data_IF_663485196597
#
_entry.id   IF_663485196597
#
_cell.length_a   1.000
_cell.length_b   1.000
_cell.length_c   1.000
_cell.angle_alpha   90.00
_cell.angle_beta   90.00
_cell.angle_gamma   90.00
#
_symmetry.space_group_name_H-M   'P 1'
#
loop_
_entity.id
_entity.type
_entity.pdbx_description
1 polymer ?
#
# COMPACT_ATOMS: atom_id res chain seq x y z
N UNK A 1 8.75 7.91 -16.86
CA UNK A 1 8.31 7.70 -15.50
C UNK A 1 9.21 6.69 -15.21
N UNK A 2 9.74 5.35 -15.22
CA UNK A 2 10.09 4.36 -15.29
C UNK A 2 10.90 4.17 -13.98
N UNK A 3 10.57 5.62 -13.03
CA UNK A 3 11.39 5.37 -11.89
C UNK A 3 10.34 5.61 -10.64
N UNK A 4 9.08 5.32 -10.75
CA UNK A 4 7.47 5.11 -10.18
C UNK A 4 7.13 3.69 -10.05
N UNK A 5 6.92 3.58 -8.86
CA UNK A 5 6.69 2.60 -7.63
C UNK A 5 5.60 0.87 -8.96
N UNK A 6 4.78 2.03 -9.55
CA UNK A 6 4.42 1.04 -10.19
C UNK A 6 4.72 0.72 -11.86
N UNK A 7 5.14 1.34 -12.65
CA UNK A 7 6.63 1.31 -13.26
C UNK A 7 7.81 0.56 -13.54
N UNK A 8 7.94 0.88 -12.20
CA UNK A 8 9.31 0.07 -12.34
C UNK A 8 9.30 -1.51 -12.00
N UNK A 9 8.47 -1.66 -11.47
CA UNK A 9 7.60 -3.26 -11.09
C UNK A 9 7.05 -3.60 -12.30
N UNK A 10 6.53 -3.24 -13.00
CA UNK A 10 6.07 -3.79 -14.41
C UNK A 10 6.99 -3.67 -15.34
N UNK A 11 8.34 -2.95 -15.40
CA UNK A 11 9.47 -3.02 -16.47
C UNK A 11 10.53 -4.06 -15.81
N UNK A 12 10.49 -4.26 -14.35
CA UNK A 12 11.28 -5.53 -13.59
C UNK A 12 10.59 -7.05 -14.55
N UNK A 13 9.05 -7.13 -14.18
CA UNK A 13 8.20 -8.05 -14.76
C UNK A 13 8.65 -8.55 -16.42
N UNK A 14 9.02 -7.19 -17.32
CA UNK A 14 9.01 -7.24 -18.67
C UNK A 14 10.16 -7.77 -18.72
N UNK A 15 11.17 -7.28 -18.14
CA UNK A 15 12.57 -7.74 -18.38
C UNK A 15 12.84 -9.42 -18.46
N UNK A 16 12.33 -9.77 -16.84
CA UNK A 16 12.00 -11.12 -16.85
C UNK A 16 11.29 -11.87 -17.19
N UNK A 17 10.28 -11.37 -18.46
CA UNK A 17 9.96 -12.22 -19.63
C UNK A 17 10.71 -12.34 -20.82
N UNK A 18 11.79 -11.86 -20.97
CA UNK A 18 13.18 -11.58 -22.42
C UNK A 18 12.86 -10.56 -22.55
N UNK A 19 11.98 -9.22 -22.56
CA UNK A 19 11.97 -8.04 -23.35
C UNK A 19 13.20 -7.14 -22.90
N UNK A 20 13.35 -6.75 -24.40
CA UNK A 20 14.53 -5.64 -24.70
C UNK A 20 13.87 -4.59 -23.49
N UNK A 21 14.02 -4.09 -22.11
CA UNK A 21 12.96 -2.95 -21.28
C UNK A 21 14.59 -1.52 -21.28
N UNK A 22 13.76 -0.48 -21.80
CA UNK A 22 14.54 0.72 -21.40
C UNK A 22 13.62 1.96 -20.88
N UNK A 23 14.30 2.78 -20.39
CA UNK A 23 13.37 3.95 -20.05
C UNK A 23 13.74 5.07 -19.23
N UNK A 24 13.13 6.57 -19.07
CA UNK A 24 13.44 7.64 -18.34
C UNK A 24 12.34 8.13 -17.35
N UNK A 25 13.69 8.49 -16.62
CA UNK A 25 12.63 9.28 -15.40
C UNK A 25 13.18 10.98 -15.08
N UNK A 26 12.64 11.57 -14.74
CA UNK A 26 12.76 13.27 -14.65
C UNK A 26 13.90 13.09 -13.55
N UNK A 27 14.24 12.42 -12.21
CA UNK A 27 15.09 12.51 -11.51
C UNK A 27 15.64 10.91 -10.76
N UNK A 28 16.97 11.50 -10.52
CA UNK A 28 18.07 9.98 -9.69
C UNK A 28 17.34 9.63 -8.81
N UNK A 29 17.16 8.31 -8.71
CA UNK A 29 16.85 7.62 -7.57
C UNK A 29 17.11 6.06 -6.97
N UNK A 30 16.79 5.59 -6.20
CA UNK A 30 17.54 4.27 -5.82
C UNK A 30 16.85 3.10 -6.53
N UNK A 31 15.20 3.47 -7.02
CA UNK A 31 14.67 2.70 -7.85
C UNK A 31 15.11 2.63 -9.36
N UNK A 32 15.82 3.67 -9.70
CA UNK A 32 16.54 3.61 -11.07
C UNK A 32 17.97 2.65 -10.75
N UNK A 33 18.64 2.78 -10.05
CA UNK A 33 20.11 1.78 -9.76
C UNK A 33 19.18 0.48 -9.63
N UNK A 34 18.03 0.26 -8.98
CA UNK A 34 17.86 -1.16 -8.73
C UNK A 34 17.53 -1.80 -10.39
N UNK A 35 16.85 -0.87 -11.07
CA UNK A 35 16.56 -1.30 -12.71
C UNK A 35 17.80 -1.56 -13.47
N UNK A 36 18.90 -0.60 -13.09
CA UNK A 36 20.32 -0.50 -13.90
C UNK A 36 20.45 -1.80 -13.57
N UNK A 37 20.74 -2.36 -11.98
CA UNK A 37 21.28 -3.48 -11.70
C UNK A 37 20.66 -5.06 -12.18
N UNK A 38 19.12 -4.67 -12.83
CA UNK A 38 18.37 -5.73 -13.60
C UNK A 38 18.89 -5.87 -15.29
N UNK A 39 19.60 -4.77 -15.36
CA UNK A 39 19.97 -5.23 -17.03
C UNK A 39 19.22 -3.93 -17.84
N UNK A 40 18.53 -3.29 -17.06
CA UNK A 40 17.67 -1.81 -17.53
C UNK A 40 18.22 -0.97 -18.02
N UNK A 41 18.07 -0.56 -19.29
CA UNK A 41 18.86 0.54 -19.37
C UNK A 41 17.78 1.79 -19.25
N UNK A 42 18.29 2.78 -17.99
CA UNK A 42 17.90 3.89 -17.53
C UNK A 42 18.38 5.27 -17.81
N UNK A 43 17.53 6.53 -18.19
CA UNK A 43 18.40 7.96 -18.34
C UNK A 43 17.26 8.89 -17.76
N UNK A 44 18.21 9.51 -16.79
CA UNK A 44 17.72 10.72 -16.20
C UNK A 44 17.63 11.95 -17.11
N UNK A 45 15.90 12.18 -16.66
CA UNK A 45 15.66 13.59 -17.67
C UNK A 45 15.00 12.92 -18.93
N UNK A 46 14.21 13.68 -19.47
CA UNK A 46 12.84 13.07 -20.88
C UNK A 46 13.91 13.54 -22.20
N UNK A 47 14.07 13.10 -23.11
CA UNK A 47 14.61 14.01 -23.94
C UNK A 47 14.13 12.70 -25.20
N UNK A 48 13.72 13.26 -26.77
CA UNK A 48 13.71 12.99 -27.75
C UNK A 48 14.39 11.63 -28.70
N UNK A 49 15.72 12.01 -27.70
CA UNK A 49 16.76 10.59 -28.49
C UNK A 49 16.31 9.54 -27.52
N UNK A 50 16.11 9.58 -26.15
CA UNK A 50 15.82 8.32 -25.55
C UNK A 50 14.90 7.25 -25.83
N UNK A 51 13.42 7.80 -26.94
CA UNK A 51 13.15 6.89 -27.68
C UNK A 51 14.15 6.09 -29.20
N UNK A 52 14.34 5.33 -28.65
CA UNK A 52 15.34 4.48 -29.38
C UNK A 52 14.19 3.68 -30.35
N UNK A 53 15.15 2.51 -31.14
CA UNK A 53 14.02 2.00 -31.66
C UNK A 53 13.57 0.90 -30.90
N UNK A 54 12.42 1.11 -30.90
CA UNK A 54 11.55 0.27 -29.87
C UNK A 54 9.66 0.25 -30.37
N UNK A 55 9.35 -0.92 -30.07
CA UNK A 55 8.03 -1.32 -30.78
C UNK A 55 6.97 -0.57 -29.99
N UNK A 56 7.20 -0.16 -28.63
CA UNK A 56 5.74 0.20 -27.92
C UNK A 56 6.63 1.33 -26.90
N UNK A 57 6.24 2.09 -26.59
CA UNK A 57 6.09 3.33 -25.26
C UNK A 57 5.30 3.10 -24.29
N UNK A 58 5.91 3.00 -23.12
CA UNK A 58 4.52 2.41 -21.75
C UNK A 58 4.64 3.80 -21.41
N UNK A 59 3.94 4.19 -21.38
CA UNK A 59 3.46 5.68 -20.02
C UNK A 59 2.61 5.89 -18.75
N UNK A 60 2.98 5.89 -17.83
CA UNK A 60 2.29 6.67 -16.60
C UNK A 60 1.76 7.49 -16.36
N UNK A 61 0.50 7.66 -16.07
CA UNK A 61 -0.53 8.96 -15.98
C UNK A 61 -0.09 9.70 -15.37
N UNK A 62 1.12 10.39 -14.36
CA UNK A 62 1.49 11.00 -14.18
C UNK A 62 2.64 12.02 -14.70
N UNK A 63 3.03 11.28 -16.72
CA UNK A 63 3.68 11.96 -16.98
C UNK A 63 2.86 13.26 -18.30
N UNK A 64 3.10 14.13 -18.22
CA UNK A 64 2.14 15.10 -19.29
C UNK A 64 2.26 14.79 -20.77
N UNK A 65 1.16 14.99 -21.45
CA UNK A 65 0.98 14.67 -22.89
C UNK A 65 2.10 15.42 -23.52
N UNK A 66 2.76 16.91 -23.29
CA UNK A 66 3.66 16.99 -24.06
C UNK A 66 4.81 16.74 -23.55
N UNK A 67 5.22 15.89 -22.97
CA UNK A 67 6.43 15.21 -22.67
C UNK A 67 7.24 14.86 -24.01
N UNK A 68 8.99 14.83 -23.89
CA UNK A 68 9.04 15.12 -25.47
C UNK A 68 9.52 13.12 -26.02
N UNK A 69 9.54 12.83 -25.57
CA UNK A 69 9.58 11.86 -25.34
C UNK A 69 8.22 10.63 -26.28
N UNK A 70 6.95 11.20 -25.62
CA UNK A 70 5.42 11.12 -25.76
C UNK A 70 5.21 11.76 -27.56
N UNK A 71 5.62 12.47 -27.45
CA UNK A 71 5.52 13.45 -28.96
C UNK A 71 6.37 12.55 -29.87
N UNK A 72 7.83 12.61 -29.84
CA UNK A 72 8.64 11.76 -30.44
C UNK A 72 8.21 10.22 -31.18
N UNK A 73 7.32 9.99 -30.04
CA UNK A 73 7.25 8.30 -29.61
C UNK A 73 6.07 8.24 -31.38
N UNK A 74 5.03 9.45 -30.79
CA UNK A 74 3.69 9.66 -31.74
C UNK A 74 3.93 9.95 -32.93
N UNK A 75 5.05 11.08 -33.02
CA UNK A 75 5.81 11.40 -34.46
C UNK A 75 6.78 10.09 -35.40
N UNK A 76 6.85 9.57 -35.06
CA UNK A 76 7.27 8.17 -35.42
C UNK A 76 6.21 7.01 -35.68
N UNK A 77 5.27 7.13 -35.23
CA UNK A 77 4.17 5.94 -35.40
C UNK A 77 4.09 4.99 -34.28
N UNK A 78 4.99 5.02 -33.07
CA UNK A 78 5.53 4.05 -32.27
C UNK A 78 4.00 4.24 -31.30
N UNK A 79 3.24 3.15 -31.15
CA UNK A 79 2.29 2.43 -30.24
C UNK A 79 2.83 2.89 -29.08
N UNK A 80 1.68 4.20 -28.29
CA UNK A 80 2.26 4.44 -26.75
C UNK A 80 0.68 4.10 -26.07
N UNK A 81 1.28 3.23 -25.17
CA UNK A 81 0.23 2.46 -24.25
C UNK A 81 0.14 3.05 -22.60
N UNK A 82 -1.01 3.00 -22.15
CA UNK A 82 -0.77 3.28 -20.47
C UNK A 82 -0.52 2.32 -19.82
N UNK A 83 -0.05 2.65 -18.54
CA UNK A 83 -0.53 1.86 -17.27
C UNK A 83 -0.89 0.83 -16.77
N UNK A 84 -2.49 1.07 -17.36
CA UNK A 84 -3.08 -0.18 -17.05
C UNK A 84 -3.56 -1.04 -18.77
N UNK A 85 -2.88 -0.70 -19.24
CA UNK A 85 -3.27 -1.74 -20.51
C UNK A 85 -1.42 -2.10 -20.46
N UNK A 86 -0.58 -1.72 -20.13
CA UNK A 86 0.60 -3.05 -19.79
C UNK A 86 0.63 -3.78 -18.98
N UNK A 87 -0.11 -3.38 -17.74
CA UNK A 87 -0.58 -4.46 -16.42
C UNK A 87 -1.65 -5.60 -17.44
N UNK A 88 -2.71 -5.14 -17.70
CA UNK A 88 -3.62 -6.24 -18.31
C UNK A 88 -2.74 -7.08 -19.55
N UNK A 89 -2.03 -6.47 -20.40
CA UNK A 89 -1.23 -7.52 -21.27
C UNK A 89 -0.28 -8.64 -20.51
N UNK A 90 0.13 -8.03 -19.41
CA UNK A 90 0.63 -9.00 -18.52
C UNK A 90 0.23 -10.13 -17.92
N UNK A 91 -1.11 -9.29 -17.56
CA UNK A 91 -1.93 -10.45 -16.52
C UNK A 91 -2.95 -11.44 -17.39
N UNK A 92 -2.61 -10.82 -18.00
CA UNK A 92 -3.33 -12.29 -19.71
C UNK A 92 -2.60 -13.41 -20.02
N UNK A 93 -1.20 -13.00 -20.30
CA UNK A 93 -0.37 -14.36 -19.67
C UNK A 93 -0.31 -15.73 -18.89
N UNK A 94 -1.01 -15.28 -17.99
CA UNK A 94 -1.77 -15.96 -16.90
C UNK A 94 -2.85 -15.67 -15.48
N UNK A 95 -3.17 -16.92 -15.45
CA UNK A 95 -4.25 -17.24 -14.45
C UNK A 95 -3.99 -15.99 -13.05
N UNK A 96 -5.27 -14.95 -13.36
CA UNK A 96 -4.65 -13.60 -12.70
C UNK A 96 -5.79 -13.80 -11.63
N UNK A 97 -4.99 -13.57 -9.95
CA UNK A 97 -5.44 -13.26 -9.04
C UNK A 97 -5.69 -11.76 -8.65
N UNK A 98 -6.12 -10.65 -8.79
CA UNK A 98 -6.69 -9.19 -8.77
C UNK A 98 -7.10 -9.36 -7.14
N UNK A 99 -5.94 -7.98 -6.61
CA UNK A 99 -6.77 -7.57 -5.06
C UNK A 99 -6.69 -6.47 -5.21
N UNK A 100 -8.14 -6.09 -5.21
CA UNK A 100 -8.53 -4.79 -4.99
C UNK A 100 -9.38 -3.68 -3.48
N UNK A 101 -9.77 -3.02 -3.56
CA UNK A 101 -10.45 -2.28 -2.18
C UNK A 101 -9.82 -1.05 -1.81
N UNK A 102 -10.43 -0.42 -1.16
CA UNK A 102 -10.01 1.46 -0.71
C UNK A 102 -8.74 0.98 0.24
N UNK A 103 -8.95 -0.18 1.32
CA UNK A 103 -7.65 -0.67 2.16
C UNK A 103 -7.46 -2.16 1.79
N UNK A 104 -6.22 -2.38 2.14
CA UNK A 104 -5.31 -3.63 2.71
C UNK A 104 -5.12 -4.49 1.33
N UNK A 105 -5.07 -3.80 0.38
CA UNK A 105 -4.60 -4.24 -1.00
C UNK A 105 -3.19 -4.63 -1.28
N UNK A 106 -2.37 -3.88 -1.01
CA UNK A 106 -0.94 -4.18 -0.56
C UNK A 106 -0.57 -5.25 -0.17
N UNK A 107 -1.04 -5.30 1.32
CA UNK A 107 -0.96 -6.53 2.54
C UNK A 107 -1.42 -7.52 2.03
N UNK A 108 -2.67 -7.69 1.16
CA UNK A 108 -3.09 -8.66 1.02
C UNK A 108 -2.74 -9.37 -0.25
N UNK A 109 -2.40 -8.55 -1.63
CA UNK A 109 -1.78 -9.11 -2.82
C UNK A 109 -0.54 -9.77 -2.07
N UNK A 110 0.84 -9.16 -1.20
CA UNK A 110 1.29 -9.61 -0.72
C UNK A 110 1.47 -10.68 0.21
N UNK A 111 0.44 -10.71 0.97
CA UNK A 111 -0.12 -12.32 1.90
C UNK A 111 -0.25 -13.16 0.94
N UNK A 112 -0.84 -13.06 -0.14
CA UNK A 112 -1.66 -13.92 -1.00
C UNK A 112 0.08 -14.50 -1.90
N UNK A 113 0.61 -13.65 -2.79
CA UNK A 113 1.90 -14.33 -3.40
C UNK A 113 2.58 -15.06 -2.60
N UNK A 114 3.09 -14.70 -0.97
CA UNK A 114 4.23 -15.30 -0.29
C UNK A 114 3.42 -16.29 0.05
N UNK A 115 2.48 -16.55 0.51
CA UNK A 115 1.12 -17.67 0.72
C UNK A 115 1.55 -18.79 -0.32
N UNK A 116 1.09 -18.45 -0.86
CA UNK A 116 0.90 -19.13 -2.75
C UNK A 116 2.81 -20.05 -3.17
N UNK A 117 3.21 -19.00 -3.20
CA UNK A 117 4.72 -19.18 -3.26
C UNK A 117 5.26 -20.37 -1.75
N UNK A 118 5.03 -20.14 -0.89
CA UNK A 118 5.27 -22.02 0.30
C UNK A 118 4.53 -22.45 0.03
N UNK A 119 3.63 -22.33 -0.70
CA UNK A 119 2.85 -23.86 -0.73
C UNK A 119 2.94 -24.37 -2.25
N UNK A 120 4.24 -23.60 -2.98
CA UNK A 120 4.83 -24.51 -3.92
C UNK A 120 4.01 -24.27 -5.72
N UNK A 121 3.24 -23.19 -5.56
CA UNK A 121 1.90 -22.58 -6.69
C UNK A 121 3.36 -21.70 -7.58
N UNK A 122 4.12 -20.96 -6.91
CA UNK A 122 5.44 -20.30 -7.28
C UNK A 122 4.86 -19.28 -8.54
N UNK A 123 3.28 -18.25 -7.77
CA UNK A 123 3.18 -17.25 -8.45
C UNK A 123 4.01 -15.95 -9.26
N UNK A 124 4.06 -15.45 -10.57
CA UNK A 124 4.60 -14.31 -10.86
C UNK A 124 3.59 -13.19 -9.66
N UNK A 125 3.84 -11.71 -9.59
CA UNK A 125 3.14 -11.35 -8.58
C UNK A 125 3.94 -9.75 -9.37
N UNK A 126 2.96 -9.07 -9.18
CA UNK A 126 3.37 -7.06 -8.92
C UNK A 126 2.27 -6.62 -7.73
N UNK A 127 3.05 -6.21 -6.75
CA UNK A 127 2.19 -5.85 -5.30
C UNK A 127 2.70 -4.41 -4.86
N UNK A 128 2.35 -3.55 -4.42
CA UNK A 128 2.34 -1.97 -4.47
C UNK A 128 3.34 -1.72 -3.15
N UNK A 129 4.32 -2.70 -2.84
CA UNK A 129 5.15 -2.09 -2.14
C UNK A 129 6.11 -3.45 -1.93
N UNK A 130 7.51 -3.57 -1.80
CA UNK A 130 8.57 -4.25 -1.13
C UNK A 130 8.19 -5.27 -0.01
N UNK A 131 8.60 -6.44 -0.30
CA UNK A 131 8.19 -7.34 0.46
C UNK A 131 9.19 -8.40 0.42
N UNK A 132 10.11 -8.38 1.59
CA UNK A 132 11.93 -8.52 2.03
C UNK A 132 11.39 -10.10 1.89
N UNK A 133 10.26 -11.04 2.39
CA UNK A 133 9.87 -12.62 2.46
C UNK A 133 10.33 -13.45 0.56
N UNK A 134 9.74 -12.37 0.45
CA UNK A 134 9.55 -12.74 -1.29
C UNK A 134 10.48 -11.97 -2.16
N UNK A 135 11.55 -11.25 -1.79
CA UNK A 135 12.68 -10.83 -2.58
C UNK A 135 12.64 -9.26 -3.35
N UNK A 136 10.98 -8.65 -2.93
CA UNK A 136 10.50 -7.60 -3.33
C UNK A 136 8.79 -7.13 -3.93
N UNK A 137 8.79 -6.14 -4.32
CA UNK A 137 7.84 -5.97 -4.87
C UNK A 137 7.06 -6.43 -6.52
N UNK A 138 7.87 -7.09 -7.29
CA UNK A 138 7.70 -7.23 -8.34
C UNK A 138 8.82 -8.67 -8.82
N UNK A 139 7.84 -9.83 -9.21
CA UNK A 139 8.65 -10.89 -9.83
C UNK A 139 8.21 -11.93 -11.17
N UNK A 140 8.42 -12.04 -12.02
CA UNK A 140 8.35 -13.30 -13.18
C UNK A 140 8.48 -14.53 -13.24
N UNK A 141 7.88 -15.20 -12.82
CA UNK A 141 8.03 -16.75 -12.05
C UNK A 141 7.52 -18.06 -13.64
N UNK A 142 7.57 -19.62 -13.19
CA UNK A 142 7.50 -20.68 -14.34
C UNK A 142 5.64 -20.44 -13.74
N UNK A 143 5.63 -20.19 -12.59
CA UNK A 143 3.97 -20.49 -11.99
C UNK A 143 3.02 -20.21 -13.50
N UNK A 144 2.13 -20.86 -13.22
CA UNK A 144 0.73 -20.50 -13.62
C UNK A 144 0.10 -19.24 -13.34
N UNK A 145 0.05 -18.73 -12.32
CA UNK A 145 -0.33 -17.71 -11.38
C UNK A 145 0.07 -16.61 -11.52
N UNK A 146 -0.56 -15.15 -11.35
CA UNK A 146 -0.02 -13.91 -11.51
C UNK A 146 -1.08 -13.45 -10.39
N UNK A 147 -0.30 -12.39 -9.10
CA UNK A 147 -0.87 -12.01 -8.13
C UNK A 147 -0.61 -10.78 -8.45
N UNK A 148 -1.88 -9.67 -8.62
CA UNK A 148 -2.11 -8.10 -8.85
C UNK A 148 -2.32 -7.65 -8.14
N UNK A 149 -1.68 -6.28 -7.55
CA UNK A 149 -2.58 -5.09 -7.39
C UNK A 149 -3.48 -4.66 -7.87
N UNK A 150 -4.78 -4.84 -7.53
CA UNK A 150 -5.88 -3.67 -8.87
C UNK A 150 -6.44 -2.85 -8.39
N UNK A 151 -5.41 -1.27 -8.72
CA UNK A 151 -5.71 -0.06 -8.47
C UNK A 151 -6.76 0.36 -8.63
N UNK A 152 -8.15 0.85 -7.99
CA UNK A 152 -8.73 1.17 -7.83
C UNK A 152 -8.73 2.86 -8.53
N UNK A 153 -8.15 3.74 -8.42
CA UNK A 153 -7.87 5.01 -8.10
C UNK A 153 -8.64 5.74 -9.76
N UNK A 154 -7.93 5.01 -10.50
CA UNK A 154 -8.43 5.42 -12.23
C UNK A 154 -9.36 4.76 -12.73
N UNK A 155 -9.89 3.66 -12.34
CA UNK A 155 -10.51 2.41 -13.24
C UNK A 155 -10.00 1.35 -13.72
N UNK A 156 -8.44 1.31 -13.36
CA UNK A 156 -7.95 0.56 -14.65
C UNK A 156 -7.82 -0.98 -14.03
N UNK A 157 -8.15 -1.32 -12.71
CA UNK A 157 -8.29 -2.77 -12.66
C UNK A 157 -9.52 -3.17 -13.17
N UNK A 158 -10.59 -2.38 -13.85
CA UNK A 158 -11.62 -3.05 -14.14
C UNK A 158 -11.01 -3.88 -15.59
N UNK A 159 -9.93 -3.73 -15.88
CA UNK A 159 -9.16 -4.06 -17.45
C UNK A 159 -8.30 -5.33 -17.16
N UNK A 160 -8.16 -5.59 -16.03
CA UNK A 160 -7.39 -6.74 -15.31
C UNK A 160 -8.34 -8.09 -15.84
N UNK A 161 -7.72 -9.49 -16.37
CA UNK A 161 -8.45 -10.05 -16.66
C UNK A 161 -8.27 -11.57 -15.51
N UNK A 162 -8.92 -10.97 -14.57
CA UNK A 162 -8.98 -11.76 -13.38
C UNK A 162 -9.62 -13.05 -13.57
N UNK A 163 -9.26 -14.38 -12.85
CA UNK A 163 -9.71 -15.66 -12.55
C UNK A 163 -10.37 -15.62 -11.25
N UNK A 164 -9.58 -14.47 -10.38
CA UNK A 164 -9.90 -14.86 -8.68
C UNK A 164 -10.04 -13.36 -8.43
N UNK A 165 -10.86 -12.66 -8.13
CA UNK A 165 -10.88 -11.10 -7.88
C UNK A 165 -10.96 -11.42 -6.30
N UNK A 166 -10.54 -10.37 -5.41
CA UNK A 166 -10.84 -10.23 -3.48
C UNK A 166 -10.75 -8.94 -3.79
N UNK A 167 -11.78 -8.68 -3.19
CA UNK A 167 -12.07 -7.14 -2.48
C UNK A 167 -12.13 -6.82 -1.25
N UNK A 168 -11.35 -5.93 -0.38
CA UNK A 168 -11.17 -6.51 1.09
C UNK A 168 -11.64 -5.23 1.56
N UNK A 169 -12.32 -4.41 0.81
CA UNK A 169 -13.33 -3.28 1.39
C UNK A 169 -13.75 -1.54 0.47
N UNK A 170 -14.56 -1.70 0.40
CA UNK A 170 -15.53 -0.16 -0.37
C UNK A 170 -15.86 0.74 0.25
N UNK A 171 -14.49 1.80 0.15
CA UNK A 171 -15.39 3.41 1.06
C UNK A 171 -15.56 4.43 -0.31
N UNK A 172 -15.61 5.40 0.33
CA UNK A 172 -16.16 7.08 -0.65
C UNK A 172 -14.52 7.37 -0.59
N UNK A 173 -13.66 6.91 -1.72
CA UNK A 173 -12.44 7.57 -1.91
C UNK A 173 -12.22 8.06 -3.32
N UNK A 174 -11.01 8.56 -3.99
CA UNK A 174 -11.33 8.94 -5.19
C UNK A 174 -12.52 9.37 -6.06
N UNK A 175 -13.21 10.41 -5.72
CA UNK A 175 -14.36 11.37 -5.55
C UNK A 175 -13.98 11.88 -7.01
N UNK A 176 -13.41 12.05 -6.97
CA UNK A 176 -12.51 13.26 -8.20
C UNK A 176 -12.47 12.63 -9.63
N UNK A 177 -12.37 11.26 -9.80
CA UNK A 177 -12.63 10.20 -10.44
C UNK A 177 -13.90 9.74 -10.85
N UNK A 178 -14.83 9.48 -9.79
CA UNK A 178 -15.56 8.74 -9.93
C UNK A 178 -17.37 9.65 -9.44
N UNK A 179 -16.85 10.60 -9.01
CA UNK A 179 -17.44 11.29 -8.97
C UNK A 179 -19.02 11.44 -7.86
N UNK A 180 -19.35 10.20 -7.64
CA UNK A 180 -20.14 9.36 -6.09
C UNK A 180 -19.78 7.87 -5.81
N UNK A 181 -20.06 8.06 -4.14
CA UNK A 181 -19.79 6.57 -3.75
C UNK A 181 -20.54 5.49 -4.69
N UNK A 182 -21.60 6.00 -5.27
CA UNK A 182 -22.54 4.95 -6.04
C UNK A 182 -21.65 4.70 -7.13
N UNK A 183 -21.30 5.20 -7.77
CA UNK A 183 -20.52 5.01 -9.19
C UNK A 183 -19.27 4.45 -8.73
N UNK A 184 -18.37 4.74 -7.19
CA UNK A 184 -17.15 3.11 -6.89
C UNK A 184 -17.61 2.03 -6.57
N UNK A 185 -19.10 1.82 -6.01
CA UNK A 185 -19.56 0.33 -5.66
C UNK A 185 -19.72 -0.26 -7.29
N UNK A 186 -20.74 0.74 -7.74
CA UNK A 186 -20.76 0.09 -9.22
C UNK A 186 -19.72 -0.23 -10.09
N UNK A 187 -18.42 0.15 -10.20
CA UNK A 187 -17.20 -0.25 -10.51
C UNK A 187 -16.78 -1.64 -9.77
N UNK A 188 -16.91 -1.72 -8.61
CA UNK A 188 -16.54 -2.98 -7.71
C UNK A 188 -17.38 -4.21 -8.12
N UNK A 189 -18.69 -3.57 -8.06
CA UNK A 189 -19.80 -4.62 -8.42
C UNK A 189 -19.30 -5.25 -10.57
N UNK A 190 -18.68 -4.44 -10.96
CA UNK A 190 -18.37 -4.68 -12.39
C UNK A 190 -17.15 -5.63 -12.18
N UNK A 191 -15.90 -5.51 -11.35
CA UNK A 191 -15.17 -5.99 -11.08
C UNK A 191 -15.27 -7.59 -10.30
N UNK A 192 -16.14 -7.24 -9.17
CA UNK A 192 -16.46 -9.18 -9.02
C UNK A 192 -16.87 -9.69 -10.26
N UNK A 193 -17.95 -9.18 -11.24
CA UNK A 193 -18.57 -9.61 -12.13
C UNK A 193 -18.06 -10.11 -13.16
N UNK A 194 -16.34 -9.53 -13.25
CA UNK A 194 -15.60 -10.00 -14.02
C UNK A 194 -15.41 -11.32 -14.02
N UNK A 195 -14.82 -11.92 -12.45
CA UNK A 195 -13.74 -13.43 -12.43
C UNK A 195 -15.53 -14.28 -11.65
N UNK A 196 -14.44 -15.38 -12.16
CA UNK A 196 -15.65 -16.24 -12.16
C UNK A 196 -15.36 -17.29 -10.64
N UNK A 197 -14.31 -16.68 -9.72
CA UNK A 197 -14.20 -16.69 -8.48
C UNK A 197 -13.72 -15.24 -7.88
N UNK A 198 -14.97 -15.23 -6.80
CA UNK A 198 -14.75 -13.81 -6.12
C UNK A 198 -14.66 -13.82 -4.32
N UNK A 199 -14.12 -13.34 -3.87
CA UNK A 199 -13.71 -13.35 -2.54
C UNK A 199 -13.68 -12.09 -1.88
N UNK A 200 -14.85 -11.49 -0.76
CA UNK A 200 -15.01 -10.35 -0.23
C UNK A 200 -15.33 -10.46 1.23
N UNK A 201 -14.44 -9.30 1.59
CA UNK A 201 -14.77 -9.26 3.30
C UNK A 201 -15.71 -8.77 3.74
N UNK A 202 -16.75 -9.80 4.68
CA UNK A 202 -18.09 -9.53 5.22
C UNK A 202 -17.86 -8.37 6.13
N UNK A 203 -16.98 -7.80 6.90
CA UNK A 203 -16.70 -6.94 7.92
C UNK A 203 -16.70 -5.79 7.21
N UNK A 204 -17.11 -5.50 5.88
CA UNK A 204 -17.08 -4.26 4.99
C UNK A 204 -18.26 -4.21 4.71
N UNK A 205 -19.17 -3.51 4.69
CA UNK A 205 -21.21 -3.43 4.41
C UNK A 205 -20.64 -3.43 3.52
N UNK A 206 -20.31 -2.31 2.49
CA UNK A 206 -20.63 -2.33 1.01
C UNK A 206 -19.83 -3.73 0.14
N UNK A 207 -18.49 -3.84 0.69
CA UNK A 207 -18.11 -5.27 0.20
C UNK A 207 -18.90 -6.72 0.12
N UNK A 208 -19.54 -6.70 1.23
CA UNK A 208 -20.78 -7.74 2.13
C UNK A 208 -21.60 -7.90 0.76
N UNK A 209 -22.43 -6.79 0.64
CA UNK A 209 -23.58 -6.45 -0.10
C UNK A 209 -23.34 -6.40 -1.71
N UNK A 210 -22.30 -5.99 -1.95
CA UNK A 210 -21.73 -6.65 -3.06
C UNK A 210 -21.17 -7.79 -3.39
N UNK A 211 -21.00 -8.53 -2.76
CA UNK A 211 -20.18 -10.02 -2.69
C UNK A 211 -21.12 -10.85 -2.44
N UNK A 212 -22.76 -10.58 -2.13
CA UNK A 212 -24.20 -11.19 -1.91
C UNK A 212 -24.69 -11.12 -3.29
N UNK A 213 -24.39 -10.06 -4.13
CA UNK A 213 -24.82 -9.65 -5.41
C UNK A 213 -24.12 -10.86 -6.86
N UNK A 214 -23.05 -10.96 -6.52
CA UNK A 214 -22.08 -11.59 -6.91
C UNK A 214 -21.68 -13.29 -6.53
N UNK A 215 -22.57 -13.51 -5.37
CA UNK A 215 -22.35 -14.73 -5.19
C UNK A 215 -20.88 -15.10 -4.41
N UNK A 216 -19.97 -14.37 -3.80
CA UNK A 216 -18.47 -14.20 -4.05
C UNK A 216 -18.49 -15.17 -2.44
N UNK A 217 -17.83 -15.99 -1.89
CA UNK A 217 -17.23 -16.63 -1.05
C UNK A 217 -16.35 -15.27 -0.30
N UNK A 218 -17.32 -15.22 0.99
CA UNK A 218 -17.34 -14.52 1.84
C UNK A 218 -15.94 -15.11 3.48
N UNK A 219 -15.01 -13.67 3.89
CA UNK A 219 -14.34 -14.01 4.74
C UNK A 219 -14.42 -12.62 6.02
N UNK A 220 -14.24 -12.98 7.32
CA UNK A 220 -14.23 -11.72 8.28
C UNK A 220 -14.49 -12.55 9.51
N UNK A 221 -14.68 -11.20 10.92
CA UNK A 221 -15.07 -11.54 11.76
C UNK A 221 -16.54 -11.70 11.80
N UNK A 222 -17.36 -11.63 10.92
CA UNK A 222 -18.65 -11.46 10.84
C UNK A 222 -18.97 -12.97 11.33
N UNK A 223 -20.00 -13.49 11.92
CA UNK A 223 -20.83 -14.61 12.05
C UNK A 223 -21.27 -15.23 10.95
N UNK A 224 -21.71 -14.68 9.96
CA UNK A 224 -22.31 -15.36 8.49
C UNK A 224 -21.27 -15.53 7.68
N UNK A 225 -20.24 -15.30 7.92
CA UNK A 225 -19.18 -15.33 6.99
C UNK A 225 -18.60 -16.87 6.20
N UNK A 226 -18.43 -17.32 5.19
CA UNK A 226 -17.80 -18.67 5.32
C UNK A 226 -16.50 -18.80 5.58
N UNK A 227 -15.79 -17.98 5.74
CA UNK A 227 -14.58 -18.34 6.80
C UNK A 227 -14.56 -17.58 7.78
N UNK A 228 -14.83 -17.46 8.72
CA UNK A 228 -14.97 -16.90 9.98
C UNK A 228 -13.47 -16.91 10.63
N UNK A 229 -13.06 -15.44 11.02
CA UNK A 229 -12.18 -15.51 11.77
C UNK A 229 -12.78 -15.81 13.53
N UNK A 230 -11.84 -16.16 14.14
CA UNK A 230 -12.39 -16.60 15.62
C UNK A 230 -11.41 -16.84 16.52
N UNK A 231 -11.53 -16.10 17.58
CA UNK A 231 -11.15 -16.22 18.92
C UNK A 231 -9.49 -15.26 18.36
N UNK A 232 -9.73 -13.95 17.48
CA UNK A 232 -9.11 -12.93 17.68
C UNK A 232 -8.02 -12.47 18.81
N UNK A 233 -7.16 -12.68 18.83
CA UNK A 233 -6.11 -12.05 20.33
C UNK A 233 -5.07 -10.85 19.30
N UNK A 234 -5.36 -9.73 19.63
CA UNK A 234 -4.39 -8.80 18.86
C UNK A 234 -3.57 -7.97 19.96
N UNK A 235 -1.92 -8.00 19.78
CA UNK A 235 -1.28 -8.08 20.87
C UNK A 235 -0.18 -7.02 20.31
N UNK A 236 0.55 -6.06 21.05
CA UNK A 236 1.79 -5.14 20.15
C UNK A 236 2.46 -5.87 19.50
N UNK A 237 2.83 -7.19 19.54
CA UNK A 237 3.66 -8.13 18.70
C UNK A 237 3.45 -8.78 17.55
N UNK A 238 1.95 -8.71 17.42
CA UNK A 238 1.00 -9.29 16.68
C UNK A 238 -0.37 -9.63 16.79
N UNK A 239 -0.82 -10.62 15.86
CA UNK A 239 -2.03 -11.19 16.12
C UNK A 239 -2.64 -12.86 15.75
N UNK A 240 -3.30 -13.32 16.59
CA UNK A 240 -2.94 -14.91 17.05
C UNK A 240 -5.04 -14.83 16.72
N UNK A 241 -5.31 -16.07 15.93
CA UNK A 241 -6.50 -16.27 15.46
C UNK A 241 -7.14 -17.60 14.85
N UNK A 242 -8.36 -17.96 14.61
CA UNK A 242 -8.87 -19.00 13.75
C UNK A 242 -9.10 -18.80 13.10
N UNK A 243 -8.38 -19.58 11.55
CA UNK A 243 -9.76 -19.50 10.84
C UNK A 243 -10.70 -20.95 10.68
N UNK A 244 -12.46 -20.61 11.02
CA UNK A 244 -13.42 -21.78 10.74
C UNK A 244 -14.03 -21.36 9.39
N UNK A 245 -14.08 -22.82 9.08
CA UNK A 245 -15.10 -23.03 7.85
C UNK A 245 -15.67 -24.51 7.97
N UNK A 246 -17.03 -24.32 7.77
CA UNK A 246 -18.41 -25.20 7.90
C UNK A 246 -17.90 -26.19 9.00
N UNK A 247 -18.01 -24.94 10.45
CA UNK A 247 -17.99 -25.06 11.82
C UNK A 247 -16.44 -25.75 11.96
N UNK A 248 -15.50 -26.04 11.08
CA UNK A 248 -14.52 -26.85 11.59
C UNK A 248 -12.97 -25.56 11.59
N UNK A 249 -12.03 -25.40 12.32
CA UNK A 249 -10.92 -25.34 12.54
C UNK A 249 -10.53 -25.69 11.59
N UNK A 250 -10.07 -24.63 9.98
CA UNK A 250 -9.13 -25.17 8.54
C UNK A 250 -7.57 -24.86 9.41
N UNK A 251 -7.46 -23.61 9.90
CA UNK A 251 -6.23 -22.92 10.33
C UNK A 251 -5.88 -22.38 11.72
N UNK A 252 -5.12 -22.22 12.32
CA UNK A 252 -4.55 -21.63 13.61
C UNK A 252 -2.96 -20.71 13.04
N UNK A 253 -3.78 -19.35 12.91
CA UNK A 253 -2.78 -18.03 12.32
C UNK A 253 -2.12 -17.27 13.74
N UNK A 254 -0.92 -17.27 13.50
CA UNK A 254 -0.13 -16.24 13.98
C UNK A 254 0.52 -15.38 13.10
N UNK A 255 0.66 -13.97 13.32
CA UNK A 255 1.09 -12.82 12.77
C UNK A 255 1.65 -12.13 13.52
N UNK A 256 3.15 -11.63 13.17
CA UNK A 256 4.29 -11.44 13.60
C UNK A 256 3.79 -9.36 13.40
N UNK A 257 2.92 -9.03 13.07
CA UNK A 257 2.15 -7.75 12.55
C UNK A 257 0.91 -7.45 13.24
N UNK A 258 0.61 -6.64 14.08
CA UNK A 258 -0.68 -6.19 14.59
C UNK A 258 -1.85 -5.77 13.99
N UNK A 259 -2.97 -5.96 14.42
CA UNK A 259 -4.15 -5.32 14.06
C UNK A 259 -5.11 -6.03 13.62
N UNK A 260 -6.42 -6.27 13.88
CA UNK A 260 -7.93 -6.91 13.53
C UNK A 260 -7.57 -7.09 11.54
N UNK A 261 -6.98 -5.87 11.34
CA UNK A 261 -7.49 -5.50 9.66
C UNK A 261 -5.84 -6.24 8.81
N UNK A 262 -5.17 -6.59 9.74
CA UNK A 262 -3.82 -7.86 8.98
C UNK A 262 -4.62 -9.46 9.32
N UNK A 263 -5.18 -9.68 10.01
CA UNK A 263 -5.85 -10.94 10.73
C UNK A 263 -6.62 -11.14 9.58
N UNK A 264 -7.97 -9.63 8.55
CA UNK A 264 -8.67 -9.94 7.66
C UNK A 264 -7.90 -10.21 6.56
N UNK A 265 -6.69 -9.49 6.34
CA UNK A 265 -5.69 -9.48 5.14
C UNK A 265 -4.95 -10.78 5.00
N UNK A 266 -4.57 -11.71 6.48
CA UNK A 266 -4.00 -12.78 6.15
C UNK A 266 -5.16 -13.66 5.82
N UNK A 267 -6.37 -13.60 6.35
CA UNK A 267 -7.64 -14.61 6.09
C UNK A 267 -8.24 -14.88 4.59
N UNK A 268 -8.12 -13.33 4.12
CA UNK A 268 -8.15 -13.30 2.21
C UNK A 268 -7.06 -14.20 1.61
N UNK A 269 -5.96 -14.29 2.03
CA UNK A 269 -4.84 -15.19 1.40
C UNK A 269 -4.79 -16.86 2.02
N UNK A 270 -5.53 -16.96 3.13
CA UNK A 270 -5.89 -17.86 3.69
C UNK A 270 -7.03 -18.80 2.36
N UNK A 271 -8.01 -18.13 2.30
CA UNK A 271 -9.02 -18.49 1.31
C UNK A 271 -8.63 -18.46 0.24
N UNK A 272 -7.91 -17.42 0.04
CA UNK A 272 -7.27 -17.79 -1.93
C UNK A 272 -6.53 -19.18 -2.22
N UNK A 273 -5.55 -19.51 -0.84
CA UNK A 273 -4.91 -20.84 -1.17
C UNK A 273 -6.03 -22.11 -0.91
N UNK A 274 -6.99 -22.06 -0.21
CA UNK A 274 -8.21 -23.28 -0.21
C UNK A 274 -8.78 -23.04 -1.07
N UNK A 275 -9.36 -21.78 -2.03
CA UNK A 275 -9.74 -22.22 -3.53
C UNK A 275 -8.48 -22.59 -4.24
N UNK A 276 -7.73 -22.70 -4.30
CA UNK A 276 -6.45 -23.16 -5.48
C UNK A 276 -6.62 -24.44 -4.71
N UNK A 277 -6.77 -25.10 -3.85
CA UNK A 277 -6.55 -26.48 -3.43
C UNK A 277 -5.11 -26.56 -3.09
N UNK A 278 -4.56 -25.60 -2.27
CA UNK A 278 -2.94 -25.68 -1.73
C UNK A 278 -3.20 -25.94 -0.06
N UNK A 279 -2.22 -26.58 0.11
CA UNK A 279 -1.76 -27.18 1.32
C UNK A 279 -2.04 -26.18 2.13
N UNK A 280 -2.29 -26.02 3.40
CA UNK A 280 -2.76 -24.89 4.65
C UNK A 280 -1.61 -25.00 5.20
N UNK A 281 -0.62 -26.06 5.50
CA UNK A 281 0.47 -25.92 6.50
C UNK A 281 1.96 -24.91 5.89
N UNK A 282 2.33 -25.09 4.94
CA UNK A 282 3.01 -24.23 4.51
C UNK A 282 2.37 -22.68 4.10
N UNK A 283 1.12 -22.41 4.08
CA UNK A 283 0.57 -21.30 4.30
C UNK A 283 0.82 -20.52 5.45
N UNK A 284 -0.24 -21.20 6.76
CA UNK A 284 0.27 -20.60 8.01
C UNK A 284 1.63 -20.28 8.18
N UNK A 285 2.52 -21.61 8.35
CA UNK A 285 3.97 -21.19 8.06
C UNK A 285 4.38 -20.44 7.27
N UNK A 286 3.89 -19.46 6.52
CA UNK A 286 4.52 -18.38 5.96
C UNK A 286 4.21 -17.14 6.04
N UNK A 287 2.28 -16.86 6.55
CA UNK A 287 1.93 -16.01 7.36
C UNK A 287 3.03 -15.59 8.72
N UNK A 288 3.22 -17.36 9.68
CA UNK A 288 4.03 -16.51 11.07
C UNK A 288 5.16 -16.12 10.49
N UNK A 289 5.89 -15.64 9.70
CA UNK A 289 7.07 -15.25 8.57
C UNK A 289 6.94 -14.06 8.64
N UNK A 290 5.42 -13.54 7.90
CA UNK A 290 5.37 -12.04 7.26
C UNK A 290 5.81 -11.30 8.10
N UNK A 291 6.84 -10.39 7.76
CA UNK A 291 7.57 -9.43 8.77
C UNK A 291 6.59 -8.05 8.21
N UNK A 292 5.49 -8.01 7.68
CA UNK A 292 4.69 -6.82 6.86
C UNK A 292 5.32 -6.22 5.68
N UNK A 293 4.89 -5.33 4.88
CA UNK A 293 4.77 -4.38 3.73
C UNK A 293 5.82 -3.22 3.96
N UNK A 294 6.76 -2.83 3.09
CA UNK A 294 7.98 -1.81 3.47
C UNK A 294 6.58 -0.16 3.44
N UNK A 295 6.81 0.37 4.11
CA UNK A 295 6.02 1.42 4.66
C UNK A 295 4.54 0.98 4.89
N UNK A 296 3.73 -0.13 5.20
CA UNK A 296 2.87 -0.58 5.77
C UNK A 296 2.72 -0.89 7.58
N UNK A 297 2.55 0.07 8.45
CA UNK A 297 3.01 -0.05 9.92
C UNK A 297 4.41 -1.24 10.12
N UNK A 298 5.53 -0.67 9.18
CA UNK A 298 6.39 -0.89 9.29
C UNK A 298 7.14 -0.74 10.68
N UNK A 299 7.57 -1.61 11.19
CA UNK A 299 8.60 -1.66 12.68
C UNK A 299 10.05 -1.40 12.54
N UNK A 300 10.93 0.09 12.05
CA UNK A 300 11.82 0.66 11.75
C UNK A 300 12.95 0.11 12.92
N UNK A 301 12.73 -0.07 14.06
CA UNK A 301 13.21 -0.24 15.40
C UNK A 301 12.45 -0.14 16.83
N UNK A 302 13.83 -0.16 17.57
CA UNK A 302 13.37 0.07 19.03
C UNK A 302 14.50 0.78 19.22
N UNK A 303 14.46 1.95 20.40
CA UNK A 303 15.85 2.25 20.59
C UNK A 303 15.28 3.24 21.71
N UNK A 304 15.95 3.27 23.09
CA UNK A 304 15.58 4.07 24.14
C UNK A 304 14.02 3.85 24.90
N UNK A 305 13.94 2.46 24.98
CA UNK A 305 12.40 2.54 24.97
C UNK A 305 11.51 2.77 24.29
N UNK A 306 11.55 3.47 23.08
CA UNK A 306 10.64 3.53 21.74
C UNK A 306 10.36 2.94 20.80
N UNK A 307 9.29 2.59 20.29
CA UNK A 307 8.74 1.81 19.24
C UNK A 307 8.93 2.94 18.05
N UNK A 308 9.43 2.43 17.16
CA UNK A 308 9.55 3.79 15.39
C UNK A 308 8.79 3.06 14.69
N UNK A 309 8.02 3.07 14.26
CA UNK A 309 6.55 2.75 13.22
C UNK A 309 6.60 3.73 11.83
N UNK A 310 6.62 3.02 10.75
CA UNK A 310 6.19 4.62 9.88
C UNK A 310 5.55 3.41 8.60
N UNK A 311 4.42 4.58 8.42
CA UNK A 311 3.55 4.23 7.23
C UNK A 311 3.13 4.98 6.60
N UNK A 312 2.49 4.50 5.37
CA UNK A 312 2.31 5.43 4.04
C UNK A 312 1.26 5.98 4.12
N UNK A 313 0.38 6.18 5.38
CA UNK A 313 -0.76 6.78 5.55
C UNK A 313 -1.14 8.64 5.12
N UNK A 314 -1.31 9.00 4.11
CA UNK A 314 -1.84 10.17 3.40
C UNK A 314 -3.03 10.72 3.52
N UNK A 315 -4.25 10.02 3.58
CA UNK A 315 -5.60 10.72 3.74
C UNK A 315 -6.49 10.65 4.89
N UNK A 316 -7.14 11.02 4.71
CA UNK A 316 -7.86 11.10 6.37
C UNK A 316 -8.53 9.99 6.52
N UNK A 317 -8.89 9.08 5.78
CA UNK A 317 -9.41 7.50 5.81
C UNK A 317 -8.27 6.23 6.54
N UNK A 318 -6.91 6.52 5.49
CA UNK A 318 -6.29 6.19 6.04
C UNK A 318 -5.26 6.13 7.35
N UNK A 319 -5.31 7.85 7.96
CA UNK A 319 -4.89 7.79 9.13
C UNK A 319 -5.70 7.77 10.22
N UNK A 320 -6.55 7.66 10.23
CA UNK A 320 -7.88 6.61 10.84
C UNK A 320 -7.68 5.13 11.45
N UNK A 321 -7.51 4.53 10.24
CA UNK A 321 -6.76 2.87 10.44
C UNK A 321 -5.76 2.67 11.09
N UNK A 322 -4.66 3.63 10.63
CA UNK A 322 -3.26 3.46 11.17
C UNK A 322 -3.45 4.07 12.61
N UNK A 323 -4.44 4.99 13.10
CA UNK A 323 -3.87 5.95 14.39
C UNK A 323 -4.90 5.01 15.50
N UNK A 324 -5.99 4.04 14.94
CA UNK A 324 -6.83 3.36 15.59
C UNK A 324 -6.33 2.42 15.99
N UNK A 325 -5.49 1.69 15.02
CA UNK A 325 -4.50 -0.01 15.58
C UNK A 325 -3.49 0.47 16.43
N UNK A 326 -2.56 1.77 16.19
CA UNK A 326 -1.51 2.15 16.97
C UNK A 326 -2.46 2.20 18.75
N UNK A 327 -3.73 2.70 18.56
CA UNK A 327 -4.04 2.95 20.01
C UNK A 327 -4.35 1.45 20.81
N UNK A 328 -4.71 0.85 20.02
CA UNK A 328 -4.85 -0.71 20.76
C UNK A 328 -3.62 -1.63 20.85
N UNK A 329 -2.50 -1.15 20.17
CA UNK A 329 -1.04 -1.82 20.93
C UNK A 329 -0.12 -1.70 21.67
N UNK A 330 -1.11 -1.42 22.84
CA UNK A 330 -0.52 -1.03 24.29
C UNK A 330 0.46 -0.24 24.20
N UNK A 331 0.76 0.71 23.80
CA UNK A 331 1.71 1.70 23.70
C UNK A 331 1.64 2.70 25.16
N UNK A 332 2.32 3.32 25.64
CA UNK A 332 2.17 4.28 27.04
C UNK A 332 1.34 5.53 25.75
N UNK A 333 2.03 6.05 24.98
CA UNK A 333 1.40 6.88 24.44
C UNK A 333 2.02 7.16 22.99
N UNK A 334 1.01 7.31 21.85
CA UNK A 334 0.89 7.32 20.49
C UNK A 334 1.42 8.79 20.28
N UNK A 335 2.63 9.01 19.58
CA UNK A 335 3.55 10.17 19.20
C UNK A 335 3.49 10.03 17.58
N UNK A 336 2.90 10.89 17.09
CA UNK A 336 2.88 10.94 15.66
C UNK A 336 3.34 12.17 15.09
N UNK A 337 4.03 11.99 13.99
CA UNK A 337 5.02 12.69 13.08
C UNK A 337 4.32 12.45 11.80
N UNK A 338 3.44 13.43 10.75
CA UNK A 338 3.04 13.74 9.70
C UNK A 338 3.35 14.75 8.54
N UNK A 339 3.43 14.31 7.44
CA UNK A 339 4.10 14.69 6.72
C UNK A 339 2.76 14.78 5.35
N UNK A 340 1.91 16.02 5.04
CA UNK A 340 1.14 16.29 4.11
C UNK A 340 1.73 15.94 2.82
N UNK A 341 0.90 15.68 1.93
CA UNK A 341 1.39 15.14 0.11
C UNK A 341 0.45 15.47 -0.28
N UNK A 342 1.28 16.40 -1.36
CA UNK A 342 0.86 16.79 -2.25
C UNK A 342 0.08 18.49 -1.81
N UNK A 343 -0.15 19.40 -2.29
CA UNK A 343 -0.99 20.81 -2.06
C UNK A 343 -1.87 21.08 -2.42
N UNK A 344 -2.71 20.03 -3.57
CA UNK A 344 -3.39 20.04 -3.87
C UNK A 344 -5.02 19.27 -3.18
N UNK A 345 -4.39 18.23 -2.41
CA UNK A 345 -5.13 17.22 -1.21
C UNK A 345 -4.97 17.77 -0.04
N UNK A 346 -3.70 18.99 0.29
CA UNK A 346 -3.76 19.36 1.64
C UNK A 346 -4.91 20.23 1.53
N UNK A 347 -4.90 21.21 0.47
CA UNK A 347 -6.15 22.24 0.43
C UNK A 347 -7.58 21.60 0.48
N UNK A 348 -7.75 20.52 0.28
CA UNK A 348 -8.77 19.68 0.11
C UNK A 348 -9.17 19.07 1.40
N UNK A 349 -8.73 18.14 1.93
CA UNK A 349 -8.61 17.41 2.87
C UNK A 349 -7.78 17.42 3.90
N UNK A 350 -7.47 19.04 4.36
CA UNK A 350 -6.30 19.39 5.20
C UNK A 350 -7.18 19.64 6.84
N UNK A 351 -8.30 19.37 6.68
CA UNK A 351 -9.51 19.47 8.08
C UNK A 351 -9.65 18.53 8.12
N UNK A 352 -9.65 17.79 7.39
CA UNK A 352 -10.61 16.10 7.34
C UNK A 352 -9.32 15.56 8.16
N UNK A 353 -7.93 15.76 7.40
CA UNK A 353 -6.21 15.17 8.01
C UNK A 353 -6.07 15.73 8.96
N UNK A 354 -6.54 17.02 9.84
CA UNK A 354 -6.09 17.32 11.32
C UNK A 354 -7.25 16.53 12.13
N UNK A 355 -8.46 16.45 12.02
CA UNK A 355 -9.50 15.57 12.48
C UNK A 355 -8.92 14.27 13.06
N UNK A 356 -8.35 13.30 11.96
CA UNK A 356 -7.91 12.45 12.08
C UNK A 356 -6.76 12.31 12.84
N UNK A 357 -5.49 12.96 11.95
CA UNK A 357 -4.23 13.02 13.85
C UNK A 357 -5.05 13.29 14.93
N UNK A 358 -5.98 14.13 14.92
CA UNK A 358 -6.37 14.24 16.67
C UNK A 358 -6.29 12.95 17.68
N UNK A 359 -6.41 12.01 17.25
CA UNK A 359 -6.07 10.12 17.67
C UNK A 359 -5.52 10.17 18.40
N UNK A 360 -4.13 10.74 18.06
CA UNK A 360 -2.84 10.67 18.67
C UNK A 360 -3.09 11.66 19.91
N UNK A 361 -1.59 11.17 21.02
CA UNK A 361 -1.62 12.00 22.07
C UNK A 361 -0.61 13.02 22.02
N UNK A 362 0.18 12.49 20.79
CA UNK A 362 1.03 14.35 20.68
C UNK A 362 0.88 14.00 18.91
N UNK A 363 0.94 15.10 18.54
CA UNK A 363 0.93 15.37 17.06
C UNK A 363 2.13 16.66 16.54
N UNK A 364 2.70 16.08 15.56
CA UNK A 364 4.09 16.58 15.09
C UNK A 364 3.62 16.73 13.64
N UNK A 365 3.36 17.99 12.95
CA UNK A 365 2.86 17.82 11.39
C UNK A 365 4.20 18.88 10.81
N UNK A 366 4.40 18.67 9.83
CA UNK A 366 5.62 19.53 8.84
C UNK A 366 4.99 19.99 7.83
N UNK A 367 5.90 20.83 6.94
CA UNK A 367 4.89 21.15 5.67
C UNK A 367 5.07 20.36 4.92
N UNK A 368 3.90 20.41 3.59
CA UNK A 368 3.64 19.74 2.66
C UNK A 368 4.98 19.33 1.77
N UNK A 369 5.04 18.39 1.60
CA UNK A 369 5.76 17.30 0.32
C UNK A 369 4.81 17.72 -1.14
N UNK A 370 5.17 18.80 -1.61
CA UNK A 370 4.88 19.10 -3.00
C UNK A 370 5.20 17.97 -3.98
N UNK A 371 5.65 16.38 -4.22
CA UNK A 371 5.77 15.88 -5.16
C UNK A 371 6.15 16.19 -6.56
N UNK A 372 4.76 16.34 -7.51
CA UNK A 372 5.33 17.11 -8.37
C UNK A 372 4.39 18.24 -8.64
N UNK A 373 3.71 18.73 -7.85
CA UNK A 373 3.26 19.89 -7.59
C UNK A 373 4.34 21.29 -7.24
N UNK A 374 3.77 22.37 -8.02
CA UNK A 374 4.56 23.84 -7.49
C UNK A 374 3.49 24.23 -5.95
N UNK A 375 4.25 24.73 -5.45
CA UNK A 375 4.18 25.55 -4.27
C UNK A 375 2.77 26.55 -4.41
N UNK A 376 1.64 26.19 -3.66
CA UNK A 376 0.45 27.38 -4.04
C UNK A 376 0.29 28.41 -2.57
N UNK A 377 0.02 29.18 -2.73
CA UNK A 377 -0.02 30.35 -2.00
C UNK A 377 -1.11 29.91 -0.98
N UNK A 378 -0.98 29.95 0.25
CA UNK A 378 -2.15 30.05 1.33
C UNK A 378 -1.93 28.03 1.76
N UNK A 379 -1.30 27.62 0.94
CA UNK A 379 -1.32 26.06 1.54
C UNK A 379 -0.03 25.26 2.29
N UNK A 380 -0.18 25.36 3.06
CA UNK A 380 1.20 24.21 4.48
C UNK A 380 0.54 23.34 5.15
N UNK A 381 1.34 22.90 5.77
CA UNK A 381 1.14 22.04 6.92
C UNK A 381 0.19 22.31 7.98
N UNK A 382 0.27 23.98 7.79
CA UNK A 382 -0.64 24.50 9.07
C UNK A 382 -1.67 23.95 9.47
N UNK A 383 -2.54 24.39 7.62
CA UNK A 383 -3.91 23.67 7.55
C UNK A 383 -4.26 22.58 8.50
N UNK A 384 -3.31 21.99 8.41
CA UNK A 384 -3.38 20.26 9.09
C UNK A 384 -3.30 20.44 10.67
N UNK A 385 -2.83 21.05 10.71
CA UNK A 385 -1.91 21.34 12.38
C UNK A 385 -3.15 22.63 13.27
N UNK A 386 -3.72 23.41 12.46
CA UNK A 386 -4.74 24.06 12.80
C UNK A 386 -5.98 22.97 13.10
N UNK A 387 -6.29 22.54 12.07
CA UNK A 387 -7.37 22.02 12.04
C UNK A 387 -7.16 20.34 13.80
N UNK A 388 -5.85 20.26 13.57
CA UNK A 388 -5.96 19.18 14.22
C UNK A 388 -5.70 19.70 15.59
N UNK A 389 -5.59 20.82 16.25
CA UNK A 389 -6.15 21.97 17.80
C UNK A 389 -7.40 22.11 17.98
N UNK A 390 -8.30 22.40 16.45
CA UNK A 390 -9.77 22.31 16.60
C UNK A 390 -10.70 21.24 17.12
N UNK A 391 -9.87 19.86 16.82
CA UNK A 391 -10.67 18.82 17.42
C UNK A 391 -10.57 18.09 18.66
N UNK A 392 -9.23 18.56 18.68
CA UNK A 392 -8.55 18.38 20.61
C UNK A 392 -7.88 19.40 20.98
N UNK A 393 -8.21 20.71 21.46
CA UNK A 393 -7.39 21.56 21.87
C UNK A 393 -6.57 21.22 23.10
N UNK A 394 -6.91 19.98 23.82
CA UNK A 394 -5.71 19.80 24.83
C UNK A 394 -4.94 18.63 24.83
N UNK A 395 -4.37 18.37 23.59
CA UNK A 395 -3.30 17.58 22.79
C UNK A 395 -2.06 18.33 22.77
N UNK A 396 -1.05 18.03 22.61
CA UNK A 396 0.08 18.36 22.64
C UNK A 396 0.37 18.59 20.96
N UNK A 397 0.73 19.21 20.42
CA UNK A 397 0.60 19.43 19.18
C UNK A 397 1.76 20.63 18.40
N UNK A 398 2.75 20.07 17.99
CA UNK A 398 4.00 20.80 16.76
C UNK A 398 3.71 20.71 15.65
N UNK A 399 4.07 22.49 15.15
CA UNK A 399 4.11 22.53 13.93
C UNK A 399 5.51 22.56 13.68
N UNK A 400 6.41 22.15 12.69
CA UNK A 400 7.44 21.88 12.88
C UNK A 400 8.03 22.15 10.68
N UNK A 401 7.84 23.12 10.37
CA UNK A 401 8.01 23.27 8.50
C UNK A 401 8.90 22.72 8.16
N UNK A 402 10.31 22.71 8.93
CA UNK A 402 11.96 22.28 8.30
C UNK A 402 12.21 21.09 8.93
N UNK A 403 12.39 19.81 8.50
CA UNK A 403 12.49 18.75 8.58
C UNK A 403 14.02 18.61 9.36
N UNK A 404 14.73 19.54 10.28
CA UNK A 404 15.79 19.51 10.61
C UNK A 404 15.32 19.72 12.06
N UNK A 405 14.62 20.45 12.09
CA UNK A 405 13.29 20.52 13.70
C UNK A 405 12.89 19.11 13.98
N UNK A 406 12.63 18.36 13.27
CA UNK A 406 11.27 17.39 14.18
C UNK A 406 12.48 16.13 15.19
N UNK A 407 13.66 15.67 14.60
CA UNK A 407 14.38 15.07 15.08
C UNK A 407 14.97 15.48 16.84
N UNK A 408 15.81 16.71 16.59
CA UNK A 408 15.82 17.47 17.80
C UNK A 408 14.14 17.80 19.11
N UNK A 409 13.18 17.79 18.52
CA UNK A 409 11.77 18.41 18.99
C UNK A 409 11.31 16.52 19.49
N UNK A 410 12.11 15.51 19.09
CA UNK A 410 11.40 14.69 19.45
C UNK A 410 12.19 13.72 20.42
N UNK A 411 13.73 14.26 20.40
CA UNK A 411 14.32 14.10 21.36
C UNK A 411 14.10 14.40 22.96
N UNK A 412 13.41 15.68 22.76
CA UNK A 412 12.84 16.25 24.02
C UNK A 412 11.41 15.93 24.07
N UNK A 413 11.12 15.11 23.58
CA UNK A 413 9.16 14.88 24.11
C UNK A 413 9.19 13.37 24.01
N UNK A 414 9.79 12.23 23.39
CA UNK A 414 9.54 11.31 23.24
C UNK A 414 10.52 10.22 24.90
N UNK A 415 9.73 9.55 25.51
CA UNK A 415 9.72 8.58 26.72
C UNK A 415 9.78 6.86 26.63
N UNK A 416 10.21 6.76 26.90
CA UNK A 416 10.07 5.04 27.02
C UNK A 416 8.69 4.64 27.10
N UNK A 417 8.28 3.42 26.81
CA UNK A 417 6.97 3.07 26.41
C UNK A 417 5.99 3.85 25.23
N UNK A 418 6.50 4.66 24.53
CA UNK A 418 5.68 5.60 23.74
C UNK A 418 6.15 4.83 22.21
N UNK A 419 5.00 4.83 21.35
CA UNK A 419 5.37 4.67 19.85
C UNK A 419 5.88 6.13 18.87
N UNK A 420 6.39 6.27 18.41
CA UNK A 420 6.84 7.14 17.36
C UNK A 420 6.73 6.56 16.31
N UNK A 421 5.30 7.08 15.11
CA UNK A 421 4.73 6.68 14.25
C UNK A 421 4.56 7.82 12.96
N UNK A 422 5.79 7.46 12.15
CA UNK A 422 5.57 8.35 10.78
C UNK A 422 4.86 8.07 10.15
N UNK A 423 4.24 9.38 9.43
CA UNK A 423 3.37 9.28 8.80
C UNK A 423 3.11 10.10 7.53
N UNK A 424 2.85 9.48 5.55
CA UNK A 424 2.88 10.32 5.05
C UNK A 424 3.75 9.90 3.88
N UNK A 425 3.12 9.75 2.44
CA UNK A 425 3.44 9.46 0.98
C UNK A 425 5.05 9.87 0.59
N UNK A 426 6.11 10.83 1.01
CA UNK A 426 6.95 11.96 0.95
C UNK A 426 8.03 11.06 1.81
N UNK A 427 9.06 11.96 1.63
CA UNK A 427 10.61 11.57 2.30
C UNK A 427 10.40 11.10 4.02
N UNK A 428 9.29 11.65 4.69
CA UNK A 428 8.94 11.22 5.97
C UNK A 428 9.59 9.93 6.92
N UNK A 429 9.66 9.09 5.70
CA UNK A 429 9.74 7.73 5.82
C UNK A 429 11.48 8.01 6.54
N UNK A 430 12.59 8.72 6.07
CA UNK A 430 13.60 8.42 6.03
C UNK A 430 14.22 8.89 7.66
N UNK A 431 13.01 10.14 7.99
CA UNK A 431 12.86 10.22 9.86
C UNK A 431 13.31 9.24 10.52
N UNK A 432 13.14 7.93 10.68
CA UNK A 432 13.78 6.85 11.44
C UNK A 432 15.55 6.58 11.18
N UNK A 433 15.43 6.64 10.07
CA UNK A 433 17.48 6.49 9.76
C UNK A 433 17.88 7.45 10.77
N UNK A 434 17.50 8.68 11.33
CA UNK A 434 17.85 9.64 11.83
C UNK A 434 17.70 9.25 13.74
N UNK A 435 15.95 9.22 13.85
CA UNK A 435 15.64 9.19 15.24
C UNK A 435 16.75 7.78 15.70
N UNK A 436 15.94 6.66 15.33
CA UNK A 436 16.85 5.56 16.26
C UNK A 436 18.24 5.52 16.43
N UNK A 437 19.14 6.52 15.91
CA UNK A 437 20.87 6.07 16.35
C UNK A 437 20.56 7.46 17.67
N UNK A 438 19.88 8.23 17.37
CA UNK A 438 19.54 9.36 18.85
C UNK A 438 19.08 8.94 19.52
N UNK A 439 17.71 7.86 19.31
CA UNK A 439 16.94 7.46 20.63
C UNK A 439 18.41 6.21 21.34
N UNK A 440 19.00 5.57 20.61
CA UNK A 440 20.44 4.72 21.52
C UNK A 440 21.15 5.51 22.18
N UNK A 441 21.42 6.86 21.47
CA UNK A 441 22.40 7.13 22.62
C UNK A 441 22.12 7.99 23.57
N UNK A 442 20.59 7.74 24.75
CA UNK A 442 20.47 7.85 25.40
C UNK A 442 20.67 7.41 26.57
N UNK A 443 20.63 5.70 26.08
CA UNK A 443 21.00 4.80 27.11
C UNK A 443 22.29 4.61 27.19
N UNK A 444 23.13 5.06 27.28
CA UNK A 444 24.38 5.36 27.46
C UNK A 444 25.21 6.11 28.37
N UNK A 445 24.08 6.59 28.83
CA UNK A 445 24.53 8.21 30.25
C UNK A 445 23.97 7.74 31.55
#
# INVERSE_FOLDING_TARGET
>A
GIGGAGMSAIATVLAAMGHHVSGSDLKASAGLERLRALGIDVTVGHRTENVGAVDVVAVSTAVPSTNPELVAARDRGINVVGRAQILAAIAARRRTIAVAGTHGKTTTSSMVAMVLRAAGVDPSFIVGGDVNEIGGGAAWTAGEWFVVEADESDGTFLELPAEVAIVTSVEADHLDHYGSAAAIAEAFARFLHSAPCTIVCADDAVAARLGAEAGAVTYGTSPDADYRIDALVVERAGARFRVVHDGAVIAEVSLPIPGAHNARNATAAVVTAVELGADLKPVVEALARFGGVARRFQFRGEAGGVTVVDDYAHNPGKLRAVLDAAGHGGWRRVVCVFQPHLYSRTAAQGVDLGAALARADVVVVTDVYGARESPKPGVTGMIVAAAAIDARPWRRLAYLPHRGDIVPYLHDVLRPGDLCLTLGAGDITSLADDLIPMLASRTGR
#
